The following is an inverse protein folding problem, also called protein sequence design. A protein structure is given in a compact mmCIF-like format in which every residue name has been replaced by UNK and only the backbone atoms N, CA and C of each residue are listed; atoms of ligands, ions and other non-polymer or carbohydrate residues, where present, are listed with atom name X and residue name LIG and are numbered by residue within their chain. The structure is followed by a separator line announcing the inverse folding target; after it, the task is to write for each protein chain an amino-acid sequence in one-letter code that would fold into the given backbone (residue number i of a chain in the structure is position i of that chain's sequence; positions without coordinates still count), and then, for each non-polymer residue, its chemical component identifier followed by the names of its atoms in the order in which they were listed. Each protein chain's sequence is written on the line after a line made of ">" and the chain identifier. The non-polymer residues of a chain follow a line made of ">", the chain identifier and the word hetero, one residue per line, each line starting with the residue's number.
data_IF_869411396751
#
_entry.id   IF_869411396751
#
_cell.length_a   1.000
_cell.length_b   1.000
_cell.length_c   1.000
_cell.angle_alpha   90.00
_cell.angle_beta   90.00
_cell.angle_gamma   90.00
#
_symmetry.space_group_name_H-M   'P 1'
#
loop_
_entity.id
_entity.type
_entity.pdbx_description
1 polymer ?
#
# COMPACT_ATOMS: atom_id res chain seq x y z
N UNK A 1 36.00 -6.87 19.53
CA UNK A 1 35.22 -6.16 18.20
C UNK A 1 33.95 -6.14 18.65
N UNK A 2 32.87 -5.88 19.11
CA UNK A 2 31.69 -5.72 19.54
C UNK A 2 30.81 -4.72 18.77
N UNK A 3 30.12 -5.74 17.99
CA UNK A 3 28.90 -5.27 17.45
C UNK A 3 27.82 -4.65 17.99
N UNK A 4 27.51 -3.41 17.52
CA UNK A 4 26.07 -2.45 18.61
C UNK A 4 25.13 -3.07 17.34
N UNK A 5 23.77 -3.41 17.86
CA UNK A 5 22.56 -3.51 16.93
C UNK A 5 22.28 -2.40 16.75
N UNK A 6 21.98 -1.72 15.44
CA UNK A 6 21.42 -0.80 15.07
C UNK A 6 19.80 -0.20 16.26
N UNK A 7 19.62 0.70 16.91
CA UNK A 7 17.91 0.92 17.23
C UNK A 7 17.15 0.66 15.97
N UNK A 8 16.38 -0.32 16.07
CA UNK A 8 14.84 0.14 15.11
C UNK A 8 13.86 0.90 16.08
N UNK A 9 13.57 1.92 15.74
CA UNK A 9 12.88 2.90 15.89
C UNK A 9 11.38 2.70 15.19
N UNK A 10 10.50 1.70 15.65
CA UNK A 10 9.62 1.44 15.88
C UNK A 10 8.63 3.06 15.87
N UNK A 11 7.81 3.51 15.16
CA UNK A 11 6.93 4.76 15.59
C UNK A 11 5.30 3.96 14.68
N UNK A 12 4.71 3.46 15.92
CA UNK A 12 3.26 2.98 15.77
C UNK A 12 2.61 4.41 15.93
N UNK A 13 1.73 4.48 14.69
CA UNK A 13 0.91 5.62 14.93
C UNK A 13 -0.22 5.21 14.78
N UNK A 14 -1.12 4.83 16.08
CA UNK A 14 -2.49 4.00 15.48
C UNK A 14 -3.49 5.62 15.53
N UNK A 15 -3.85 5.89 14.44
CA UNK A 15 -4.55 7.06 13.77
C UNK A 15 -6.44 6.63 14.02
N UNK A 16 -6.75 6.65 15.21
CA UNK A 16 -8.40 6.61 15.20
C UNK A 16 -9.15 8.17 14.51
N UNK A 17 -9.79 7.54 13.14
CA UNK A 17 -10.76 9.03 13.07
C UNK A 17 -12.20 8.52 13.37
N UNK A 18 -12.41 9.68 14.30
CA UNK A 18 -13.55 10.30 14.94
C UNK A 18 -14.33 11.36 13.95
N UNK A 19 -15.00 11.05 12.87
CA UNK A 19 -15.51 12.12 12.22
C UNK A 19 -17.08 12.23 13.31
N UNK A 20 -17.31 13.11 13.49
CA UNK A 20 -18.41 14.19 14.07
C UNK A 20 -18.47 14.79 12.91
N UNK A 21 -19.85 14.64 12.54
CA UNK A 21 -21.22 15.40 11.62
C UNK A 21 -20.51 17.13 11.13
N UNK A 22 -19.98 17.33 10.14
CA UNK A 22 -20.20 18.83 9.57
C UNK A 22 -20.81 18.77 8.18
N UNK A 23 -21.95 18.83 7.58
CA UNK A 23 -21.96 18.72 5.88
C UNK A 23 -20.80 19.80 5.17
N UNK A 24 -19.87 19.37 4.92
CA UNK A 24 -19.10 19.74 3.64
C UNK A 24 -18.46 19.12 2.96
N UNK A 25 -19.07 19.33 1.69
CA UNK A 25 -18.41 18.59 0.63
C UNK A 25 -17.23 18.73 0.28
N UNK A 26 -16.20 18.15 0.68
CA UNK A 26 -14.90 18.62 0.40
C UNK A 26 -14.19 17.15 0.42
N UNK A 27 -13.29 17.15 -0.86
CA UNK A 27 -12.54 15.64 -1.01
C UNK A 27 -11.29 15.98 0.19
N UNK A 28 -11.76 15.23 1.47
CA UNK A 28 -10.48 14.91 2.08
C UNK A 28 -9.41 14.20 1.71
N UNK A 29 -8.54 14.90 1.35
CA UNK A 29 -7.06 14.14 1.11
C UNK A 29 -6.80 13.66 2.53
N UNK A 30 -6.61 12.48 2.63
CA UNK A 30 -5.49 11.83 3.36
C UNK A 30 -4.69 11.82 3.57
N UNK A 31 -3.61 12.39 4.76
CA UNK A 31 -2.02 12.63 4.51
C UNK A 31 -1.74 12.95 6.17
N UNK A 32 -0.25 12.05 6.22
CA UNK A 32 0.28 11.96 6.86
C UNK A 32 1.77 13.13 7.21
N UNK A 33 1.91 13.99 7.61
CA UNK A 33 3.39 14.69 7.92
C UNK A 33 3.79 14.08 9.19
N UNK A 34 5.62 14.28 8.94
CA UNK A 34 6.19 13.95 10.00
C UNK A 34 7.66 14.40 10.30
N UNK A 35 8.08 14.78 10.79
CA UNK A 35 9.27 15.70 10.98
C UNK A 35 10.28 14.38 11.02
N UNK A 36 11.68 14.17 10.62
CA UNK A 36 12.51 12.86 10.66
C UNK A 36 13.85 13.55 10.91
N UNK A 37 14.37 13.19 11.50
CA UNK A 37 15.76 13.01 11.26
C UNK A 37 17.01 13.50 9.96
N UNK A 38 18.29 14.45 9.97
CA UNK A 38 19.10 14.03 8.84
C UNK A 38 19.47 13.10 8.65
N UNK A 39 19.75 11.87 9.67
CA UNK A 39 20.34 10.74 8.98
C UNK A 39 19.28 9.85 8.17
N UNK A 40 19.93 8.90 7.61
CA UNK A 40 19.04 8.23 6.74
C UNK A 40 18.96 6.99 7.81
N UNK A 41 17.02 6.84 7.62
CA UNK A 41 17.09 5.65 8.44
C UNK A 41 16.02 4.78 7.53
N UNK A 42 15.65 3.18 8.37
CA UNK A 42 14.57 2.68 7.83
C UNK A 42 13.19 2.88 8.59
N UNK A 43 12.10 2.87 8.07
CA UNK A 43 11.21 3.19 8.52
C UNK A 43 10.09 1.85 7.98
N UNK A 44 9.27 2.31 8.69
CA UNK A 44 8.25 1.17 9.13
C UNK A 44 6.83 1.80 9.26
N UNK A 45 5.81 2.09 7.79
CA UNK A 45 4.55 2.79 8.50
C UNK A 45 3.21 1.48 8.58
N UNK A 46 2.31 1.14 8.96
CA UNK A 46 1.42 0.55 9.04
C UNK A 46 0.36 1.33 9.30
N UNK A 47 -0.55 1.04 8.01
CA UNK A 47 -2.14 0.98 8.35
C UNK A 47 -3.39 0.31 8.33
N UNK A 48 -4.35 -0.21 9.21
CA UNK A 48 -5.14 -0.33 9.22
C UNK A 48 -6.41 0.58 8.65
N UNK A 49 -7.51 0.18 7.23
CA UNK A 49 -7.94 1.16 7.07
C UNK A 49 -9.87 -0.09 7.59
N UNK A 50 -10.85 0.26 6.80
CA UNK A 50 -11.66 -0.13 6.82
C UNK A 50 -11.86 -1.30 5.84
N UNK A 51 -13.11 -2.30 6.78
CA UNK A 51 -12.90 -3.90 5.45
C UNK A 51 -11.70 -4.45 6.29
N UNK A 52 -10.80 -4.32 7.39
CA UNK A 52 -9.79 -5.29 8.10
C UNK A 52 -8.67 -5.46 7.18
N UNK A 53 -8.20 -4.48 5.92
CA UNK A 53 -7.08 -4.18 4.88
C UNK A 53 -6.14 -3.85 5.93
N UNK A 54 -5.10 -4.55 5.57
CA UNK A 54 -4.09 -3.85 6.73
C UNK A 54 -2.60 -4.07 5.70
N UNK A 55 -2.16 -2.65 6.07
CA UNK A 55 -1.15 -2.16 4.99
C UNK A 55 0.32 -1.92 5.48
N UNK A 56 1.82 -2.43 5.09
CA UNK A 56 2.66 -2.31 6.00
C UNK A 56 3.51 -1.89 5.02
N UNK A 57 4.29 -0.27 5.09
CA UNK A 57 5.36 -0.09 3.95
C UNK A 57 6.77 -0.01 4.87
N UNK A 58 7.63 -0.62 4.31
CA UNK A 58 9.07 -0.25 4.86
C UNK A 58 10.16 0.65 3.88
N UNK A 59 10.51 1.20 4.00
CA UNK A 59 11.26 2.33 3.35
C UNK A 59 12.44 3.07 4.19
N UNK A 60 13.64 3.98 3.14
CA UNK A 60 14.51 4.23 3.62
C UNK A 60 14.22 5.99 3.39
N UNK A 61 14.31 6.68 4.47
CA UNK A 61 13.66 8.30 4.39
C UNK A 61 14.77 9.19 5.87
N UNK A 62 14.84 10.18 5.56
CA UNK A 62 15.94 10.69 6.05
C UNK A 62 14.63 12.51 6.04
N UNK A 63 15.36 13.35 7.08
CA UNK A 63 15.13 14.89 6.96
C UNK A 63 15.55 15.41 5.29
N UNK A 64 14.73 16.45 5.04
CA UNK A 64 15.45 17.18 4.34
C UNK A 64 15.63 18.62 4.65
N UNK A 65 16.94 19.62 3.73
CA UNK A 65 16.96 20.88 4.04
C UNK A 65 16.20 21.73 2.90
N UNK A 66 16.10 21.17 2.22
CA UNK A 66 15.44 21.58 0.88
C UNK A 66 13.96 21.14 0.45
N UNK A 67 12.94 22.21 -0.28
CA UNK A 67 12.15 21.13 -1.00
C UNK A 67 12.43 19.76 -2.06
N UNK A 68 11.98 18.45 -2.22
CA UNK A 68 12.15 18.25 -3.09
C UNK A 68 10.37 17.07 -3.70
N UNK A 69 10.06 18.52 -3.39
CA UNK A 69 8.60 18.88 -4.53
C UNK A 69 8.74 19.24 -5.76
N UNK A 70 8.24 19.16 -6.50
CA UNK A 70 7.74 19.48 -8.21
C UNK A 70 7.15 20.92 -7.69
N UNK A 71 7.59 21.71 -8.04
CA UNK A 71 7.83 23.32 -8.20
C UNK A 71 6.44 24.19 -8.17
N UNK A 72 5.34 23.51 -8.92
CA UNK A 72 4.22 23.66 -9.04
C UNK A 72 3.40 22.65 -7.50
N UNK A 73 3.67 21.79 -6.71
CA UNK A 73 2.87 21.33 -5.67
C UNK A 73 3.70 21.74 -4.72
N UNK A 74 3.26 22.76 -3.73
CA UNK A 74 3.59 23.31 -2.29
C UNK A 74 3.57 21.83 -1.15
N UNK A 75 4.21 21.86 -0.33
CA UNK A 75 4.38 20.80 0.94
C UNK A 75 2.73 20.58 1.06
N UNK A 76 2.02 19.16 1.63
CA UNK A 76 1.06 19.58 2.06
C UNK A 76 0.56 19.97 3.42
N UNK A 77 1.69 19.73 3.98
CA UNK A 77 1.14 20.34 5.56
C UNK A 77 1.24 22.24 5.39
N UNK A 78 2.04 22.40 5.41
CA UNK A 78 1.94 23.90 4.32
C UNK A 78 0.25 24.41 3.90
N UNK A 79 -0.15 24.22 3.34
CA UNK A 79 -1.60 24.51 2.37
C UNK A 79 -2.66 24.25 3.32
N UNK A 80 -2.56 22.90 4.31
CA UNK A 80 -3.74 23.16 5.30
C UNK A 80 -3.38 23.91 6.72
N UNK A 81 -1.73 24.28 7.01
CA UNK A 81 -1.67 25.08 7.75
C UNK A 81 -1.16 24.41 9.29
N UNK A 82 -0.54 23.32 9.09
CA UNK A 82 0.11 22.01 10.08
C UNK A 82 1.45 22.06 9.79
N UNK A 83 1.97 23.04 9.11
CA UNK A 83 3.61 22.95 8.52
C UNK A 83 3.92 24.44 8.49
N UNK A 84 4.81 25.37 9.35
CA UNK A 84 5.29 26.12 9.35
C UNK A 84 5.67 26.81 7.94
N UNK A 85 5.36 27.76 7.11
CA UNK A 85 5.80 28.03 5.46
C UNK A 85 7.35 27.94 5.40
N UNK A 86 7.83 27.48 4.29
CA UNK A 86 9.05 27.74 3.79
C UNK A 86 9.82 26.30 4.39
N UNK A 87 8.99 25.47 5.53
CA UNK A 87 9.53 24.20 6.47
C UNK A 87 9.70 23.47 5.02
N UNK A 88 10.95 22.35 4.43
CA UNK A 88 11.43 21.58 3.63
C UNK A 88 10.13 20.43 3.63
N UNK A 89 10.16 19.67 2.66
CA UNK A 89 9.23 18.86 2.76
C UNK A 89 9.78 17.75 1.40
N UNK A 90 9.54 16.24 1.74
CA UNK A 90 9.59 15.50 0.43
C UNK A 90 8.31 14.33 0.69
N UNK A 91 8.05 13.68 -0.37
CA UNK A 91 7.17 12.94 -0.52
C UNK A 91 7.94 11.28 -0.07
N UNK A 92 7.31 10.07 0.55
CA UNK A 92 7.91 9.71 1.01
C UNK A 92 7.44 8.20 -0.03
N UNK A 93 8.80 7.15 -0.67
CA UNK A 93 9.04 6.57 -1.59
C UNK A 93 7.90 4.99 -1.36
N UNK A 94 6.54 5.21 -0.97
CA UNK A 94 5.59 4.62 -0.48
C UNK A 94 5.17 3.80 -2.35
N UNK A 95 5.18 2.63 -2.21
CA UNK A 95 4.89 1.57 -3.32
C UNK A 95 3.36 1.53 -2.60
N UNK A 96 2.27 2.55 -3.90
CA UNK A 96 0.72 1.92 -3.88
C UNK A 96 0.44 0.80 -4.54
N UNK A 97 -0.44 -0.15 -4.09
CA UNK A 97 -0.96 -1.16 -4.69
C UNK A 97 -2.49 -1.00 -5.75
N UNK A 98 -2.70 -0.96 -6.41
CA UNK A 98 -4.29 -0.62 -7.41
C UNK A 98 -4.19 -2.32 -7.90
N UNK A 99 -5.95 -2.08 -7.42
CA UNK A 99 -6.37 -3.86 -8.33
C UNK A 99 -7.33 -3.31 -9.02
N UNK A 100 -7.66 -4.51 -10.26
CA UNK A 100 -8.36 -4.38 -11.13
C UNK A 100 -8.64 -5.97 -11.20
N UNK A 101 -9.70 -5.84 -10.24
CA UNK A 101 -10.43 -7.42 -9.73
C UNK A 101 -11.03 -8.13 -10.79
N UNK A 102 -11.80 -7.02 -12.27
CA UNK A 102 -12.72 -7.74 -13.33
C UNK A 102 -13.80 -8.79 -12.79
N UNK A 103 -14.71 -8.11 -11.57
CA UNK A 103 -15.53 -8.48 -10.96
C UNK A 103 -16.95 -8.65 -11.87
N UNK A 104 -18.11 -9.24 -11.65
CA UNK A 104 -19.20 -9.13 -11.93
C UNK A 104 -19.79 -7.53 -11.42
N UNK A 105 -20.89 -6.68 -11.42
CA UNK A 105 -21.34 -5.63 -10.98
C UNK A 105 -22.02 -6.05 -9.67
N UNK A 106 -21.60 -7.07 -8.74
CA UNK A 106 -22.64 -7.69 -7.69
C UNK A 106 -21.26 -7.80 -6.96
N UNK A 107 -19.96 -7.69 -7.56
CA UNK A 107 -18.89 -7.41 -6.73
C UNK A 107 -18.60 -8.82 -6.27
N UNK A 108 -18.90 -10.29 -7.63
CA UNK A 108 -18.69 -11.67 -7.52
C UNK A 108 -17.81 -12.01 -8.48
N UNK A 109 -16.73 -13.46 -8.38
CA UNK A 109 -16.16 -13.83 -9.61
C UNK A 109 -17.13 -15.52 -9.79
N UNK A 110 -16.96 -16.25 -10.57
CA UNK A 110 -17.35 -17.54 -10.45
C UNK A 110 -16.34 -19.06 -10.11
N UNK A 111 -17.06 -19.50 -9.20
CA UNK A 111 -16.07 -20.53 -8.26
C UNK A 111 -15.73 -21.31 -9.65
N UNK A 112 -14.88 -22.63 -9.18
CA UNK A 112 -14.28 -23.40 -9.77
C UNK A 112 -13.76 -23.02 -11.12
N UNK A 113 -13.29 -21.91 -11.47
CA UNK A 113 -13.00 -21.30 -13.07
C UNK A 113 -11.54 -20.64 -12.87
N UNK A 114 -10.87 -20.56 -13.30
CA UNK A 114 -9.56 -19.84 -13.37
C UNK A 114 -9.99 -18.29 -13.48
N UNK A 115 -9.69 -17.07 -12.96
CA UNK A 115 -9.90 -16.15 -13.07
C UNK A 115 -8.30 -15.07 -12.79
N UNK A 116 -8.41 -13.60 -13.85
CA UNK A 116 -7.69 -13.28 -14.01
C UNK A 116 -8.05 -11.83 -13.40
N UNK A 117 -6.80 -11.35 -12.63
CA UNK A 117 -6.79 -10.38 -11.93
C UNK A 117 -5.82 -9.27 -12.57
N UNK A 118 -5.64 -7.54 -12.22
CA UNK A 118 -4.78 -7.52 -12.34
C UNK A 118 -3.88 -6.39 -11.17
N UNK A 119 -2.96 -6.33 -11.20
CA UNK A 119 -2.34 -6.02 -9.49
C UNK A 119 -1.47 -4.59 -10.61
N UNK A 120 -1.29 -3.64 -9.97
CA UNK A 120 -0.40 -1.99 -10.37
C UNK A 120 0.13 -1.31 -9.23
N UNK A 121 1.44 -1.68 -9.01
CA UNK A 121 2.64 -1.67 -8.23
C UNK A 121 3.06 0.12 -8.96
N UNK A 122 2.49 1.27 -8.16
CA UNK A 122 2.69 2.38 -8.46
C UNK A 122 3.25 3.79 -7.20
N UNK A 123 3.77 4.08 -7.79
CA UNK A 123 4.22 5.53 -6.50
C UNK A 123 3.77 6.87 -6.93
N UNK A 124 2.95 7.91 -5.71
CA UNK A 124 2.39 9.00 -6.04
C UNK A 124 3.58 9.94 -6.60
N UNK A 125 2.69 10.71 -7.86
CA UNK A 125 3.12 12.05 -8.74
C UNK A 125 4.19 12.87 -8.15
N UNK A 126 4.11 12.93 -7.11
CA UNK A 126 4.57 14.01 -6.36
C UNK A 126 6.25 13.88 -6.20
N UNK A 127 6.76 12.55 -6.60
CA UNK A 127 8.57 12.16 -6.41
C UNK A 127 9.22 12.46 -7.65
N UNK A 128 10.40 13.34 -7.60
CA UNK A 128 10.87 14.11 -8.34
C UNK A 128 11.15 12.36 -8.95
N UNK A 129 11.92 11.47 -8.48
CA UNK A 129 12.52 10.34 -9.51
C UNK A 129 11.53 9.12 -8.54
N UNK A 130 11.09 8.13 -9.78
CA UNK A 130 10.07 6.56 -9.18
C UNK A 130 11.48 5.91 -9.21
N UNK A 131 11.57 4.90 -8.10
CA UNK A 131 12.40 3.63 -8.17
C UNK A 131 11.45 2.86 -9.19
N UNK A 132 12.29 1.40 -9.50
CA UNK A 132 11.29 0.56 -10.06
C UNK A 132 11.21 -0.38 -9.28
N UNK A 133 9.74 -0.76 -9.66
CA UNK A 133 9.23 -1.97 -9.04
C UNK A 133 9.80 -3.55 -9.70
N UNK A 134 10.64 -4.04 -8.62
CA UNK A 134 11.55 -5.20 -9.44
C UNK A 134 10.43 -6.37 -9.36
N UNK A 135 10.58 -6.70 -8.00
CA UNK A 135 9.23 -7.78 -7.84
C UNK A 135 8.05 -7.63 -7.27
N UNK A 136 6.91 -8.69 -7.33
CA UNK A 136 5.59 -8.69 -7.07
C UNK A 136 5.22 -9.98 -6.76
N UNK A 137 4.60 -10.30 -5.72
CA UNK A 137 4.02 -11.29 -5.17
C UNK A 137 2.42 -11.60 -4.63
N UNK A 138 1.81 -12.83 -5.08
CA UNK A 138 0.39 -12.41 -4.68
C UNK A 138 0.00 -13.71 -3.79
N UNK A 139 -0.38 -14.22 -2.73
CA UNK A 139 -1.09 -15.14 -2.41
C UNK A 139 -2.51 -15.05 -2.10
N UNK A 140 -3.25 -16.44 -2.26
CA UNK A 140 -4.90 -16.04 -1.79
C UNK A 140 -5.18 -16.71 -0.73
N UNK A 141 -6.05 -16.49 -0.51
CA UNK A 141 -7.04 -17.68 1.08
C UNK A 141 -8.48 -17.68 0.33
N UNK A 142 -9.17 -18.61 0.21
CA UNK A 142 -10.59 -19.00 0.42
C UNK A 142 -11.42 -19.47 1.63
N UNK A 143 -10.18 -19.86 2.82
CA UNK A 143 -10.80 -19.96 3.88
C UNK A 143 -10.66 -18.79 5.13
N UNK A 144 -11.35 -17.72 4.51
CA UNK A 144 -10.84 -16.33 5.77
C UNK A 144 -9.91 -16.10 6.19
N UNK A 145 -8.66 -16.06 5.23
CA UNK A 145 -7.65 -16.15 6.03
C UNK A 145 -6.97 -17.39 6.98
N UNK A 146 -7.41 -18.39 6.79
CA UNK A 146 -6.96 -19.46 7.63
C UNK A 146 -5.61 -20.08 7.42
N UNK A 147 -5.52 -20.37 5.69
CA UNK A 147 -4.68 -20.44 5.05
C UNK A 147 -4.47 -19.43 3.81
N UNK A 148 -3.16 -19.89 3.53
CA UNK A 148 -2.53 -18.52 2.20
C UNK A 148 -1.78 -19.59 1.27
N UNK A 149 -2.05 -19.34 -0.50
CA UNK A 149 -1.23 -20.13 -1.20
C UNK A 149 -0.96 -19.09 -2.54
N UNK A 150 0.47 -19.33 -2.35
CA UNK A 150 0.88 -18.49 -3.69
C UNK A 150 0.67 -18.24 -5.24
N UNK A 151 -0.03 -17.90 -5.68
CA UNK A 151 -0.75 -17.51 -7.18
C UNK A 151 0.12 -17.36 -8.19
N UNK A 152 0.23 -17.88 -9.30
CA UNK A 152 0.98 -17.15 -10.55
C UNK A 152 1.09 -15.52 -10.51
N UNK A 153 1.87 -15.63 -10.96
CA UNK A 153 1.98 -13.44 -11.54
C UNK A 153 2.90 -13.45 -12.38
N UNK A 154 2.55 -12.82 -13.71
CA UNK A 154 3.39 -12.34 -15.11
C UNK A 154 3.31 -10.94 -14.94
N UNK A 155 4.25 -10.08 -14.63
CA UNK A 155 4.56 -8.76 -15.21
C UNK A 155 4.75 -8.70 -16.89
N UNK A 156 3.46 -7.65 -16.90
CA UNK A 156 2.84 -6.89 -18.51
C UNK A 156 3.08 -5.76 -19.22
N UNK A 157 3.84 -5.19 -17.51
CA UNK A 157 4.17 -3.42 -18.13
C UNK A 157 5.00 -3.33 -17.17
N UNK A 158 5.57 -2.05 -16.79
CA UNK A 158 5.45 -1.22 -15.74
C UNK A 158 4.88 -1.01 -14.72
N UNK A 159 5.17 -1.66 -13.60
CA UNK A 159 4.24 -2.09 -12.18
C UNK A 159 3.70 -2.60 -12.54
N UNK A 160 3.18 -3.29 -13.72
CA UNK A 160 1.61 -3.87 -13.95
C UNK A 160 2.11 -5.11 -14.11
N UNK A 161 1.21 -6.22 -13.36
CA UNK A 161 0.98 -7.69 -13.25
C UNK A 161 -0.37 -8.38 -13.16
N UNK A 162 -0.08 -9.46 -14.21
CA UNK A 162 -1.16 -10.12 -14.18
C UNK A 162 -1.18 -11.11 -13.45
N UNK A 163 -2.74 -11.49 -12.32
CA UNK A 163 -2.20 -12.42 -11.56
C UNK A 163 -3.50 -13.88 -11.89
N UNK A 164 -3.13 -15.20 -11.97
CA UNK A 164 -4.07 -15.84 -12.42
C UNK A 164 -4.34 -16.97 -10.69
N UNK A 165 -5.87 -16.33 -10.62
CA UNK A 165 -6.17 -17.32 -9.39
C UNK A 165 -7.20 -18.27 -10.01
N UNK A 166 -6.62 -19.66 -9.57
CA UNK A 166 -7.77 -20.82 -9.64
C UNK A 166 -8.91 -21.03 -8.63
N UNK A 167 -9.69 -20.81 -8.76
CA UNK A 167 -11.09 -20.52 -7.66
C UNK A 167 -11.44 -22.07 -7.29
N UNK A 168 -11.47 -22.47 -6.04
CA UNK A 168 -12.38 -23.84 -5.32
C UNK A 168 -14.07 -24.27 -6.00
N UNK A 169 -14.13 -24.93 -5.80
CA UNK A 169 -16.10 -24.86 -5.68
C UNK A 169 -16.45 -24.57 -4.74
N UNK A 170 -17.40 -23.80 -4.74
CA UNK A 170 -18.15 -23.29 -3.37
C UNK A 170 -18.31 -23.75 -2.38
N UNK A 171 -18.63 -25.62 -2.10
CA UNK A 171 -18.13 -26.28 -0.86
C UNK A 171 -17.10 -26.09 -0.70
N UNK A 172 -15.49 -26.21 -1.00
CA UNK A 172 -14.40 -25.94 -0.82
C UNK A 172 -13.79 -24.87 0.05
N UNK A 173 -15.12 -23.52 0.00
CA UNK A 173 -14.18 -21.72 0.37
C UNK A 173 -15.17 -21.74 1.30
N UNK A 174 -14.87 -20.72 2.08
CA UNK A 174 -15.80 -19.98 2.84
C UNK A 174 -16.95 -18.66 2.08
N UNK A 175 -16.70 -18.91 0.70
CA UNK A 175 -17.42 -18.16 -0.35
C UNK A 175 -16.99 -16.42 -0.98
N UNK A 176 -15.79 -16.49 0.53
CA UNK A 176 -14.70 -15.34 -0.08
C UNK A 176 -13.65 -15.25 -0.39
N UNK A 177 -12.82 -14.54 -0.39
CA UNK A 177 -11.51 -14.44 -1.54
C UNK A 177 -10.40 -13.49 -0.79
N UNK A 178 -9.87 -14.18 0.19
CA UNK A 178 -9.10 -12.57 0.59
C UNK A 178 -7.66 -12.74 0.03
N UNK A 179 -6.77 -11.34 -0.11
CA UNK A 179 -5.60 -11.34 -1.26
C UNK A 179 -4.98 -11.26 -0.09
N UNK A 180 -3.40 -11.35 -0.68
CA UNK A 180 -2.44 -10.69 0.35
C UNK A 180 -1.12 -10.68 -0.62
N UNK A 181 -0.86 -8.95 -1.04
CA UNK A 181 0.59 -8.53 -1.88
C UNK A 181 1.22 -8.23 -1.70
N UNK A 182 2.34 -8.63 -2.01
CA UNK A 182 3.80 -7.96 -1.52
C UNK A 182 4.64 -7.30 -2.60
N UNK A 183 5.22 -6.35 -2.64
CA UNK A 183 6.06 -5.40 -3.70
C UNK A 183 7.17 -5.15 -3.12
N UNK A 184 8.56 -5.26 -3.96
CA UNK A 184 9.60 -4.41 -3.66
C UNK A 184 10.23 -4.26 -5.12
N UNK A 185 10.87 -2.79 -5.09
CA UNK A 185 11.48 -1.79 -5.54
C UNK A 185 12.92 -2.17 -5.14
N UNK A 186 14.08 -1.40 -6.18
CA UNK A 186 15.11 -1.27 -6.52
C UNK A 186 16.01 -1.07 -5.33
N UNK A 187 15.17 -0.40 -4.76
CA UNK A 187 16.20 1.11 -3.74
C UNK A 187 15.76 -0.51 -2.09
N UNK A 188 14.69 -1.33 -2.19
CA UNK A 188 14.12 -1.87 -1.36
C UNK A 188 13.52 -1.55 -0.33
N UNK A 189 12.77 -0.97 -0.82
CA UNK A 189 11.33 -0.47 -0.41
C UNK A 189 10.36 -1.61 -0.92
N UNK A 190 9.44 -1.47 0.04
CA UNK A 190 8.60 -2.75 0.74
C UNK A 190 7.34 -2.45 0.44
N UNK A 191 6.29 -2.74 0.51
CA UNK A 191 4.45 -2.98 0.72
C UNK A 191 4.18 -4.25 0.68
N UNK A 192 3.06 -4.52 1.70
CA UNK A 192 2.72 -5.81 2.13
C UNK A 192 1.18 -5.30 2.56
N UNK A 193 0.78 -5.39 1.55
CA UNK A 193 -1.09 -5.38 1.97
C UNK A 193 -1.95 -6.92 2.24
N UNK A 194 -2.38 -6.96 3.32
CA UNK A 194 -4.06 -7.77 3.51
C UNK A 194 -4.74 -7.56 3.27
N UNK A 195 -5.65 -8.16 2.12
CA UNK A 195 -7.18 -7.75 1.70
C UNK A 195 -7.87 -8.96 2.33
N UNK A 196 -8.63 -9.08 3.72
CA UNK A 196 -9.02 -10.76 3.20
C UNK A 196 -10.65 -11.00 2.81
N UNK A 197 -10.87 -9.81 2.63
CA UNK A 197 -12.48 -10.03 2.29
C UNK A 197 -12.64 -9.19 0.50
N UNK A 198 -11.46 -9.80 0.15
CA UNK A 198 -11.14 -8.89 -1.59
C UNK A 198 -12.43 -9.06 -2.65
N UNK A 199 -12.99 -10.00 -2.55
CA UNK A 199 -14.49 -9.96 -3.32
C UNK A 199 -14.88 -11.33 -2.86
N UNK A 200 -16.56 -12.14 -3.62
CA UNK A 200 -17.13 -13.24 -3.20
C UNK A 200 -17.04 -14.09 -4.11
N UNK A 201 -17.09 -15.00 -4.32
CA UNK A 201 -17.71 -16.56 -5.03
C UNK A 201 -19.12 -16.76 -5.02
N UNK A 202 -19.65 -17.09 -6.37
CA UNK A 202 -20.49 -17.72 -6.99
C UNK A 202 -20.72 -19.06 -7.76
#
# INVERSE_FOLDING_TARGET
>A
MRTHPSPRRHAALVLGLLCTGALASGCAADFISYELPEEPARYTLEVDSRGGVHTTWEYTSQGVDEDANPDEQPCIGEMFGFQAPDTPCRPEPLIFLQYDLNLALDNTAPAATTHKVTVTAYYQERLDSTPTVTDLQVEASFDDGGTWATVPVRRVGDGVYEVTITHPALGDASGTVGLRVSAADDQGNTVRQTVPHAYRLR
#
